data_IF_614840764220
#
_entry.id   IF_614840764220
#
_cell.length_a   1.000
_cell.length_b   1.000
_cell.length_c   1.000
_cell.angle_alpha   90.00
_cell.angle_beta   90.00
_cell.angle_gamma   90.00
#
_symmetry.space_group_name_H-M   'P 1'
#
loop_
_entity.id
_entity.type
_entity.pdbx_description
1 polymer ?
#
# COMPACT_ATOMS: atom_id res chain seq x y z
N UNK A 1 -13.42 -26.17 18.64
CA UNK A 1 -12.88 -25.73 17.86
C UNK A 1 -13.75 -25.23 16.90
N UNK A 2 -13.41 -23.66 16.80
CA UNK A 2 -14.51 -22.25 16.55
C UNK A 2 -14.35 -22.73 14.94
N UNK A 3 -14.96 -22.42 13.94
CA UNK A 3 -14.83 -22.29 12.55
C UNK A 3 -13.93 -21.54 11.78
N UNK A 4 -13.44 -20.48 12.07
CA UNK A 4 -12.17 -19.50 11.73
C UNK A 4 -10.71 -19.69 12.14
N UNK A 5 -9.97 -20.57 11.95
CA UNK A 5 -8.48 -21.10 12.25
C UNK A 5 -7.86 -19.74 11.53
N UNK A 6 -7.59 -18.91 11.76
CA UNK A 6 -6.96 -17.95 11.20
C UNK A 6 -5.33 -18.80 10.91
N UNK A 7 -4.82 -19.25 9.65
CA UNK A 7 -3.47 -19.40 9.36
C UNK A 7 -2.17 -18.34 9.71
N UNK A 8 -2.45 -17.71 11.01
CA UNK A 8 -2.00 -16.52 11.12
C UNK A 8 0.09 -16.14 10.28
N UNK A 9 0.83 -17.27 10.36
CA UNK A 9 2.00 -17.57 9.17
C UNK A 9 1.51 -17.20 7.98
N UNK A 10 0.77 -17.84 7.24
CA UNK A 10 0.33 -17.14 5.87
C UNK A 10 -0.10 -15.66 5.72
N UNK A 11 -1.14 -14.89 6.87
CA UNK A 11 -1.56 -13.98 6.83
C UNK A 11 -0.24 -12.82 7.08
N UNK A 12 0.54 -13.47 8.18
CA UNK A 12 2.00 -12.41 8.34
C UNK A 12 2.82 -12.46 6.42
N UNK A 13 2.94 -13.48 6.04
CA UNK A 13 3.71 -13.37 4.93
C UNK A 13 3.06 -12.81 3.71
N UNK A 14 1.37 -13.06 3.82
CA UNK A 14 1.12 -12.03 2.85
C UNK A 14 1.09 -10.46 3.26
N UNK A 15 1.13 -10.13 4.25
CA UNK A 15 1.04 -8.72 4.92
C UNK A 15 2.79 -8.49 4.43
N UNK A 16 3.71 -9.56 4.64
CA UNK A 16 4.75 -8.77 4.23
C UNK A 16 5.25 -8.49 2.59
N UNK A 17 4.31 -9.52 1.96
CA UNK A 17 4.13 -9.24 0.32
C UNK A 17 3.46 -7.90 -0.14
N UNK A 18 2.52 -7.49 0.34
CA UNK A 18 1.73 -6.32 0.15
C UNK A 18 2.38 -5.23 0.89
N UNK A 19 3.40 -5.32 1.94
CA UNK A 19 4.33 -3.99 2.40
C UNK A 19 5.20 -3.61 1.28
N UNK A 20 6.13 -5.16 0.69
CA UNK A 20 6.71 -4.80 -0.47
C UNK A 20 6.32 -4.36 -1.84
N UNK A 21 5.23 -5.00 -2.00
CA UNK A 21 4.51 -4.24 -2.80
C UNK A 21 4.34 -2.88 -2.84
N UNK A 22 3.65 -2.54 -2.10
CA UNK A 22 3.31 -0.73 -1.82
C UNK A 22 5.01 -0.40 -1.93
N UNK A 23 5.84 -0.86 -1.39
CA UNK A 23 7.24 0.62 -1.45
C UNK A 23 7.38 0.36 -3.12
N UNK A 24 7.29 -0.84 -3.52
CA UNK A 24 7.53 -1.36 -5.03
C UNK A 24 7.05 -0.51 -5.75
N UNK A 25 5.19 -0.51 -6.01
CA UNK A 25 4.18 0.84 -6.61
C UNK A 25 4.58 2.65 -6.36
N UNK A 26 5.14 2.38 -4.79
CA UNK A 26 5.56 3.74 -4.69
C UNK A 26 6.93 4.57 -4.81
N UNK A 27 7.40 4.01 -5.60
CA UNK A 27 8.37 4.23 -6.24
C UNK A 27 8.36 4.10 -8.31
N UNK A 28 7.73 3.47 -8.36
CA UNK A 28 7.09 3.51 -9.68
C UNK A 28 7.07 4.85 -10.22
N UNK A 29 5.77 5.11 -9.77
CA UNK A 29 6.32 7.25 -10.45
C UNK A 29 7.15 7.65 -10.39
N UNK A 30 8.15 7.44 -9.83
CA UNK A 30 9.39 8.54 -9.21
C UNK A 30 10.06 9.31 -10.72
N UNK A 31 10.10 8.12 -11.69
CA UNK A 31 10.53 9.17 -13.64
C UNK A 31 9.01 9.62 -13.63
N UNK A 32 8.11 9.85 -13.34
CA UNK A 32 6.74 10.82 -13.57
C UNK A 32 7.16 11.65 -12.91
N UNK A 33 7.72 11.67 -11.53
CA UNK A 33 7.90 13.05 -10.68
C UNK A 33 8.75 13.59 -10.69
N UNK A 34 10.27 13.43 -11.22
CA UNK A 34 11.08 13.77 -12.10
C UNK A 34 11.15 14.60 -13.46
N UNK A 35 10.27 14.27 -13.77
CA UNK A 35 10.00 15.33 -15.18
C UNK A 35 9.11 15.89 -14.61
N UNK A 36 9.73 17.84 -15.02
CA UNK A 36 9.07 18.67 -14.91
C UNK A 36 7.51 19.06 -15.45
N UNK A 37 7.62 18.06 -16.55
CA UNK A 37 6.45 18.03 -16.96
C UNK A 37 6.49 18.82 -18.56
N UNK A 38 5.44 19.87 -18.79
CA UNK A 38 5.36 20.17 -20.27
C UNK A 38 6.36 21.42 -20.20
N UNK A 39 7.15 21.87 -19.28
CA UNK A 39 8.61 22.99 -19.42
C UNK A 39 9.43 22.75 -20.24
N UNK A 40 9.88 21.52 -20.59
CA UNK A 40 10.89 21.27 -21.91
C UNK A 40 10.45 21.08 -22.92
N UNK A 41 9.54 21.05 -22.92
CA UNK A 41 8.54 21.04 -24.17
C UNK A 41 8.68 22.81 -25.30
N UNK A 42 9.11 23.49 -24.72
CA UNK A 42 9.40 25.16 -25.49
C UNK A 42 8.19 25.85 -26.00
N UNK A 43 7.00 25.23 -25.19
CA UNK A 43 5.79 25.93 -25.46
C UNK A 43 5.86 27.74 -25.85
N UNK A 44 5.34 28.43 -27.27
CA UNK A 44 5.45 29.59 -27.01
C UNK A 44 3.95 29.84 -26.40
N UNK A 45 3.24 29.34 -26.41
CA UNK A 45 1.82 29.20 -25.90
C UNK A 45 0.73 28.91 -27.45
N UNK A 46 1.26 28.43 -28.65
CA UNK A 46 0.35 27.34 -29.46
C UNK A 46 -0.06 26.23 -29.24
N UNK A 47 0.93 25.35 -28.04
CA UNK A 47 0.38 24.36 -27.66
C UNK A 47 -0.13 24.45 -26.08
N UNK A 48 -0.60 25.76 -25.55
CA UNK A 48 -0.94 25.87 -24.22
C UNK A 48 -2.06 24.83 -23.77
N UNK A 49 -2.98 25.22 -24.29
CA UNK A 49 -4.41 24.31 -24.26
C UNK A 49 -4.65 22.69 -24.09
N UNK A 50 -2.88 22.19 -25.17
CA UNK A 50 -2.08 20.80 -24.68
C UNK A 50 -1.81 20.28 -23.55
N UNK A 51 -0.57 21.21 -23.20
CA UNK A 51 0.32 21.21 -22.26
C UNK A 51 -0.77 21.61 -20.79
N UNK A 52 -1.72 22.29 -20.85
CA UNK A 52 -2.70 22.78 -19.75
C UNK A 52 -3.22 21.43 -19.04
N UNK A 53 -3.82 20.62 -20.31
CA UNK A 53 -4.48 19.39 -20.10
C UNK A 53 -3.49 18.26 -19.37
N UNK A 54 -2.26 17.74 -20.39
CA UNK A 54 -1.49 17.20 -19.70
C UNK A 54 -1.42 17.35 -18.22
N UNK A 55 -0.71 18.69 -17.97
CA UNK A 55 -0.57 18.75 -16.74
C UNK A 55 -1.96 18.65 -15.41
N UNK A 56 -3.05 18.58 -15.76
CA UNK A 56 -4.34 18.16 -15.28
C UNK A 56 -3.79 17.03 -14.89
N UNK A 57 -4.27 16.01 -16.20
CA UNK A 57 -4.45 14.70 -16.13
C UNK A 57 -2.94 14.52 -15.30
N UNK A 58 -1.73 14.91 -15.47
CA UNK A 58 -0.43 14.61 -15.08
C UNK A 58 -0.57 14.62 -13.36
N UNK A 59 -1.09 15.42 -12.62
CA UNK A 59 -1.39 15.78 -11.19
C UNK A 59 -2.63 14.92 -10.89
N UNK A 60 -3.70 14.26 -11.41
CA UNK A 60 -4.59 13.94 -11.24
C UNK A 60 -4.53 12.52 -11.01
N UNK A 61 -3.63 11.77 -12.26
CA UNK A 61 -3.30 10.36 -12.22
C UNK A 61 -1.88 10.56 -10.65
N UNK A 62 -0.90 11.41 -10.56
CA UNK A 62 0.32 11.43 -9.24
C UNK A 62 -1.04 11.62 -8.07
N UNK A 63 -2.03 11.74 -8.16
CA UNK A 63 -2.80 11.95 -6.49
C UNK A 63 -3.46 10.33 -6.67
N UNK A 64 -4.40 10.41 -8.09
CA UNK A 64 -4.25 8.61 -7.35
C UNK A 64 -3.56 7.77 -7.08
N UNK A 65 -2.48 7.15 -7.80
CA UNK A 65 -0.65 6.69 -7.49
C UNK A 65 -0.49 6.86 -5.90
N UNK A 66 -0.32 7.94 -5.51
CA UNK A 66 -0.44 8.70 -4.19
C UNK A 66 -1.10 7.78 -3.22
N UNK A 67 -2.47 7.91 -3.60
CA UNK A 67 -3.26 7.19 -3.12
C UNK A 67 -3.73 6.22 -2.57
N UNK A 68 -3.47 4.92 -4.06
CA UNK A 68 -3.15 3.65 -4.06
C UNK A 68 -2.08 3.41 -3.12
N UNK A 69 -0.81 3.73 -3.35
CA UNK A 69 0.09 3.34 -2.48
C UNK A 69 -0.25 3.52 -0.79
N UNK A 70 -0.97 4.71 -0.32
CA UNK A 70 -1.41 4.87 1.39
C UNK A 70 -2.22 3.01 1.58
N UNK A 71 -2.60 2.85 0.75
CA UNK A 71 -4.50 1.63 0.54
C UNK A 71 -3.51 0.45 0.72
N UNK A 72 -2.82 0.29 -0.04
CA UNK A 72 -1.72 -1.02 0.04
C UNK A 72 -0.48 -1.10 1.18
N UNK A 73 -0.35 -0.15 1.60
CA UNK A 73 0.68 0.07 2.72
C UNK A 73 0.08 -0.37 3.96
N UNK A 74 -1.89 0.60 3.94
CA UNK A 74 -2.18 0.47 5.21
C UNK A 74 -2.75 -0.85 5.09
N UNK A 75 -2.92 -1.80 4.09
CA UNK A 75 -3.90 -3.05 3.79
C UNK A 75 -2.52 -4.21 4.73
N UNK A 76 -1.32 -4.02 4.27
CA UNK A 76 0.00 -4.71 4.44
C UNK A 76 0.03 -4.53 5.92
N UNK A 77 -0.20 -3.15 6.75
CA UNK A 77 0.04 -3.11 8.07
C UNK A 77 -1.17 -3.84 8.77
N UNK A 78 -2.44 -3.36 8.35
CA UNK A 78 -3.82 -4.19 9.27
C UNK A 78 -3.57 -5.86 9.06
N UNK A 79 -3.13 -6.29 7.95
CA UNK A 79 -2.91 -8.32 7.89
C UNK A 79 -1.48 -8.45 8.90
N UNK A 80 -0.75 -7.62 9.06
CA UNK A 80 0.29 -8.02 9.96
C UNK A 80 -0.26 -7.74 11.55
N UNK A 81 -0.92 -6.47 11.56
CA UNK A 81 -1.62 -6.48 13.51
C UNK A 81 -3.01 -7.45 13.12
N UNK A 82 -3.30 -8.07 12.40
CA UNK A 82 -4.36 -9.27 12.46
C UNK A 82 -3.77 -10.41 13.11
N UNK A 83 -2.44 -10.65 12.36
CA UNK A 83 -1.64 -11.60 11.95
C UNK A 83 -1.54 -12.06 13.91
N UNK A 84 -0.36 -10.79 14.31
CA UNK A 84 -0.32 -10.66 15.06
C UNK A 84 -1.15 -10.60 16.64
N UNK A 85 -2.21 -9.86 16.90
CA UNK A 85 -3.26 -10.31 17.65
C UNK A 85 -4.11 -12.13 17.14
N UNK A 86 -4.12 -12.30 16.45
CA UNK A 86 -4.67 -13.77 16.56
C UNK A 86 -3.78 -14.59 17.37
N UNK A 87 -2.01 -14.40 17.10
CA UNK A 87 -1.23 -15.52 17.66
C UNK A 87 -0.95 -14.88 19.36
N UNK A 88 -1.40 -13.73 19.31
CA UNK A 88 -1.23 -13.26 21.12
C UNK A 88 -2.53 -13.84 22.05
N UNK A 89 -3.79 -13.91 21.28
CA UNK A 89 -4.68 -14.53 21.71
C UNK A 89 -4.75 -16.21 22.04
N UNK A 90 -4.17 -16.64 21.50
CA UNK A 90 -4.01 -18.33 20.47
C UNK A 90 -3.08 -18.41 21.98
N UNK A 91 -1.65 -17.62 21.98
CA UNK A 91 -0.80 -17.76 23.27
C UNK A 91 -1.43 -17.62 24.39
N UNK A 92 -2.21 -16.66 25.13
CA UNK A 92 -3.01 -16.77 26.18
C UNK A 92 -4.06 -17.70 26.52
N UNK A 93 -5.03 -17.94 25.50
CA UNK A 93 -5.54 -18.92 25.68
C UNK A 93 -5.15 -20.55 25.77
N UNK A 94 -3.75 -20.60 25.11
CA UNK A 94 -3.20 -22.37 25.60
C UNK A 94 -2.11 -22.28 27.25
N UNK A 95 -1.81 -20.63 27.77
CA UNK A 95 -1.44 -20.69 29.13
C UNK A 95 -2.87 -20.65 30.03
N UNK A 96 -4.00 -20.22 29.61
CA UNK A 96 -5.15 -20.59 30.81
C UNK A 96 -5.60 -21.83 30.71
N UNK A 97 -5.69 -22.72 29.58
CA UNK A 97 -5.99 -24.11 29.98
C UNK A 97 -5.40 -24.65 30.62
N UNK A 98 -3.57 -24.42 30.77
CA UNK A 98 -2.61 -25.15 30.81
C UNK A 98 -2.86 -24.77 32.91
N UNK A 99 -3.75 -23.92 32.69
CA UNK A 99 -3.44 -23.47 34.41
C UNK A 99 -4.96 -24.04 34.97
N UNK A 100 -5.50 -24.41 33.79
CA UNK A 100 -6.70 -25.31 34.40
C UNK A 100 -6.84 -26.62 34.65
N UNK A 101 -5.90 -27.00 33.69
CA UNK A 101 -5.77 -28.60 33.93
C UNK A 101 -4.64 -29.20 35.02
#
# INVERSE_FOLDING_TARGET
MTGFEINAGAVEQGAALVRAHGEDYGTAPDSLRARDGVSSWGDDGLFSGFTSIYAECRATSMAALSGLQAVIAATGDGLYQTARNTRETEAVNASATENLG
#
